data_IF_293664109740
#
_entry.id   IF_293664109740
#
_cell.length_a   1.000
_cell.length_b   1.000
_cell.length_c   1.000
_cell.angle_alpha   90.00
_cell.angle_beta   90.00
_cell.angle_gamma   90.00
#
_symmetry.space_group_name_H-M   'P 1'
#
loop_
_entity.id
_entity.type
_entity.pdbx_description
1 polymer ?
#
# COMPACT_ATOMS: atom_id res chain seq x y z
N UNK A 1 1.62 -7.55 35.32
CA UNK A 1 1.96 -6.44 36.78
C UNK A 1 1.32 -5.09 36.08
N UNK A 2 0.36 -4.37 36.39
CA UNK A 2 0.23 -3.22 35.49
C UNK A 2 0.20 -1.99 36.28
N UNK A 3 0.86 -1.12 35.33
CA UNK A 3 1.59 0.19 36.08
C UNK A 3 1.07 1.02 35.52
N UNK A 4 0.73 2.44 35.87
CA UNK A 4 0.16 3.70 35.19
C UNK A 4 1.30 4.53 34.73
N UNK A 5 0.62 5.45 33.59
CA UNK A 5 1.60 6.43 32.83
C UNK A 5 2.75 7.18 33.74
N UNK A 6 2.68 7.10 35.04
CA UNK A 6 3.80 7.56 36.08
C UNK A 6 4.30 6.53 36.60
N UNK A 7 4.53 4.95 36.73
CA UNK A 7 5.28 4.25 36.75
C UNK A 7 4.93 3.56 37.99
N UNK A 8 3.73 3.98 38.63
CA UNK A 8 3.31 3.20 40.04
C UNK A 8 2.62 2.02 39.93
N UNK A 9 2.47 0.71 40.55
CA UNK A 9 1.56 0.09 40.58
C UNK A 9 0.51 -0.12 40.96
N UNK A 10 -0.34 -0.53 40.00
CA UNK A 10 -1.86 -0.42 40.77
C UNK A 10 -2.51 -2.08 40.27
N UNK A 11 -3.50 -2.16 41.41
CA UNK A 11 -4.44 -3.59 41.41
C UNK A 11 -5.63 -3.48 39.94
N UNK A 12 -5.57 -4.85 39.63
CA UNK A 12 -6.26 -4.74 38.35
C UNK A 12 -7.60 -3.92 38.50
N UNK A 13 -8.38 -4.38 39.44
CA UNK A 13 -9.85 -3.44 39.42
C UNK A 13 -9.53 -2.30 39.40
N UNK A 14 -8.53 -1.50 39.77
CA UNK A 14 -8.27 0.14 40.11
C UNK A 14 -7.97 0.27 38.34
N UNK A 15 -7.11 -0.27 37.77
CA UNK A 15 -6.66 -0.50 36.13
C UNK A 15 -8.20 -0.66 35.04
N UNK A 16 -8.89 -1.56 35.83
CA UNK A 16 -10.43 -1.75 35.20
C UNK A 16 -11.36 -0.59 35.43
N UNK A 17 -11.29 0.19 36.49
CA UNK A 17 -11.72 1.93 36.45
C UNK A 17 -11.58 2.67 35.84
N UNK A 18 -10.20 3.14 35.84
CA UNK A 18 -9.23 3.84 35.33
C UNK A 18 -10.14 4.03 33.59
N UNK A 19 -10.23 3.00 32.65
CA UNK A 19 -10.48 2.85 31.79
C UNK A 19 -11.86 3.25 31.38
N UNK A 20 -12.94 2.67 32.42
CA UNK A 20 -14.45 3.53 32.56
C UNK A 20 -14.93 4.38 31.86
N UNK A 21 -13.98 5.48 32.04
CA UNK A 21 -14.48 6.85 32.02
C UNK A 21 -13.70 7.02 30.12
N UNK A 22 -12.19 6.33 29.63
CA UNK A 22 -11.42 6.34 28.84
C UNK A 22 -12.70 5.31 27.66
N UNK A 23 -13.30 4.21 28.00
CA UNK A 23 -14.18 3.61 27.11
C UNK A 23 -15.94 4.79 26.82
N UNK A 24 -16.30 5.46 27.92
CA UNK A 24 -17.24 6.35 27.59
C UNK A 24 -16.50 7.31 26.60
N UNK A 25 -15.74 8.20 26.71
CA UNK A 25 -15.32 8.69 25.55
C UNK A 25 -14.90 8.35 24.51
N UNK A 26 -14.37 7.24 24.20
CA UNK A 26 -14.96 6.43 23.02
C UNK A 26 -15.62 6.04 22.62
N UNK A 27 -16.56 5.84 23.20
CA UNK A 27 -17.94 5.19 22.43
C UNK A 27 -18.57 4.17 22.41
N UNK A 28 -17.75 3.01 23.18
CA UNK A 28 -17.92 1.41 23.23
C UNK A 28 -19.02 1.40 24.05
N UNK A 29 -19.98 0.98 23.74
CA UNK A 29 -21.37 0.39 24.08
C UNK A 29 -21.33 -0.52 25.21
N UNK A 30 -22.21 -0.46 26.31
CA UNK A 30 -22.21 -1.42 27.63
C UNK A 30 -22.51 -3.23 26.94
N UNK A 31 -22.80 -3.16 25.66
CA UNK A 31 -23.13 -4.63 25.47
C UNK A 31 -21.93 -5.64 25.18
N UNK A 32 -20.60 -4.25 24.85
CA UNK A 32 -19.41 -5.87 24.66
C UNK A 32 -18.81 -6.02 26.04
N UNK A 33 -19.06 -5.40 26.96
CA UNK A 33 -19.06 -5.54 28.43
C UNK A 33 -19.86 -6.98 29.24
N UNK A 34 -21.10 -7.19 28.26
CA UNK A 34 -22.10 -8.18 28.55
C UNK A 34 -21.37 -9.65 28.46
N UNK A 35 -20.39 -9.73 27.06
CA UNK A 35 -19.76 -10.52 25.93
C UNK A 35 -18.76 -11.41 26.98
N UNK A 36 -17.61 -10.61 27.08
CA UNK A 36 -16.33 -11.15 28.13
C UNK A 36 -16.48 -11.53 29.47
N UNK A 37 -17.80 -11.29 29.78
CA UNK A 37 -18.23 -11.68 31.68
C UNK A 37 -18.81 -13.18 30.82
N UNK A 38 -19.10 -14.17 29.53
CA UNK A 38 -19.46 -15.15 29.70
C UNK A 38 -18.42 -16.22 29.43
N UNK A 39 -17.01 -15.51 29.48
CA UNK A 39 -16.29 -17.23 30.02
C UNK A 39 -16.62 -17.60 30.97
N UNK A 40 -17.85 -17.16 32.23
CA UNK A 40 -18.21 -18.16 33.25
C UNK A 40 -19.49 -18.88 32.54
N UNK A 41 -19.86 -18.20 31.24
CA UNK A 41 -21.06 -19.07 30.96
C UNK A 41 -21.51 -19.68 30.03
N UNK A 42 -20.66 -20.37 29.25
CA UNK A 42 -21.00 -21.31 28.39
C UNK A 42 -20.99 -20.40 26.37
N UNK A 43 -20.04 -19.94 26.20
CA UNK A 43 -19.78 -18.92 25.22
C UNK A 43 -19.08 -20.33 24.11
N UNK A 44 -19.20 -20.54 22.58
CA UNK A 44 -18.39 -21.25 21.75
C UNK A 44 -16.89 -20.63 21.85
N UNK A 45 -16.03 -21.76 21.20
CA UNK A 45 -14.63 -21.43 21.29
C UNK A 45 -14.57 -20.27 20.35
N UNK A 46 -14.98 -20.24 19.09
CA UNK A 46 -14.89 -19.40 18.21
C UNK A 46 -14.49 -17.95 19.15
N UNK A 47 -15.86 -17.40 19.90
CA UNK A 47 -16.00 -16.07 19.89
C UNK A 47 -15.02 -15.80 20.84
N UNK A 48 -14.72 -16.61 22.14
CA UNK A 48 -13.83 -16.51 23.00
C UNK A 48 -12.28 -16.18 22.61
N UNK A 49 -12.18 -16.53 21.15
CA UNK A 49 -10.25 -16.38 20.18
C UNK A 49 -10.45 -14.60 20.12
N UNK A 50 -11.86 -14.49 19.31
CA UNK A 50 -12.22 -13.07 18.79
C UNK A 50 -12.00 -11.92 19.88
N UNK A 51 -11.96 -12.22 21.14
CA UNK A 51 -12.56 -11.81 22.09
C UNK A 51 -11.05 -11.44 22.73
N UNK A 52 -10.14 -12.84 22.77
CA UNK A 52 -9.20 -12.33 23.29
C UNK A 52 -8.04 -11.67 22.40
N UNK A 53 -8.43 -11.41 21.13
CA UNK A 53 -7.25 -10.70 20.10
C UNK A 53 -7.57 -9.71 20.37
N UNK A 54 -8.89 -9.16 20.64
CA UNK A 54 -8.93 -7.69 20.84
C UNK A 54 -8.48 -7.14 22.05
N UNK A 55 -7.99 -7.73 22.76
CA UNK A 55 -7.23 -7.38 23.99
C UNK A 55 -5.81 -7.70 23.98
N UNK A 56 -5.34 -7.60 22.59
CA UNK A 56 -3.97 -8.02 21.84
C UNK A 56 -3.18 -9.31 22.54
N UNK A 57 -4.24 -10.16 22.43
CA UNK A 57 -3.50 -11.60 23.38
C UNK A 57 -3.71 -12.28 21.60
N UNK A 58 -2.47 -13.04 21.36
CA UNK A 58 -2.63 -13.90 19.78
C UNK A 58 -3.21 -15.22 20.35
N UNK A 59 -3.48 -15.94 19.68
CA UNK A 59 -3.98 -17.44 19.48
C UNK A 59 -3.23 -17.74 18.36
N UNK A 60 -2.43 -18.56 18.15
CA UNK A 60 -1.71 -19.01 16.83
C UNK A 60 -2.12 -20.79 17.03
N UNK A 61 -2.98 -20.80 15.45
CA UNK A 61 -3.72 -22.00 15.64
C UNK A 61 -4.51 -22.96 15.92
N UNK A 62 -5.74 -23.17 15.48
CA UNK A 62 -6.81 -24.82 15.79
C UNK A 62 -7.06 -25.50 14.85
N UNK A 63 -6.22 -26.24 13.76
CA UNK A 63 -6.65 -26.97 12.65
C UNK A 63 -6.04 -28.27 12.38
N UNK A 64 -6.86 -29.32 12.33
CA UNK A 64 -6.77 -30.74 11.82
C UNK A 64 -5.50 -31.87 13.21
N UNK A 65 -6.09 -32.78 13.69
CA UNK A 65 -5.27 -34.24 13.78
C UNK A 65 -3.84 -34.41 14.45
N UNK A 66 -4.10 -33.96 15.47
CA UNK A 66 -3.06 -34.31 16.35
C UNK A 66 -2.60 -33.75 17.63
N UNK A 67 -3.24 -32.69 18.17
CA UNK A 67 -2.86 -31.72 19.38
C UNK A 67 -4.68 -31.27 19.98
N UNK A 68 -5.07 -32.19 20.77
CA UNK A 68 -6.32 -32.07 21.72
C UNK A 68 -6.18 -31.06 22.60
N UNK A 69 -6.48 -29.89 22.28
CA UNK A 69 -6.31 -28.63 22.88
C UNK A 69 -7.78 -28.38 23.48
N UNK A 70 -8.62 -29.11 24.56
CA UNK A 70 -9.61 -29.07 25.17
C UNK A 70 -10.35 -27.29 25.54
N UNK A 71 -11.79 -27.37 25.60
CA UNK A 71 -11.73 -25.84 26.13
C UNK A 71 -11.69 -25.68 27.20
N UNK A 72 -11.56 -26.46 28.34
CA UNK A 72 -11.45 -27.01 29.71
C UNK A 72 -9.56 -26.26 29.83
N UNK A 73 -8.66 -26.97 28.88
CA UNK A 73 -7.56 -26.64 29.27
C UNK A 73 -7.42 -24.76 28.85
N UNK A 74 -8.38 -24.44 27.77
CA UNK A 74 -7.85 -22.43 27.55
C UNK A 74 -8.09 -22.08 29.04
N UNK A 75 -9.78 -22.16 29.34
CA UNK A 75 -9.88 -22.07 30.58
C UNK A 75 -9.34 -22.31 32.02
N UNK A 76 -8.33 -23.15 31.63
CA UNK A 76 -7.12 -23.39 32.58
C UNK A 76 -6.42 -22.44 32.81
N UNK A 77 -5.53 -22.26 31.82
CA UNK A 77 -4.42 -21.70 31.21
C UNK A 77 -4.88 -19.95 31.58
N UNK A 78 -6.07 -19.41 30.87
CA UNK A 78 -6.18 -18.34 31.46
C UNK A 78 -6.66 -18.38 33.16
N UNK A 79 -7.19 -19.26 33.63
CA UNK A 79 -7.10 -19.05 35.33
C UNK A 79 -5.72 -18.95 35.64
N UNK A 80 -4.59 -19.91 35.14
CA UNK A 80 -3.25 -19.53 35.88
C UNK A 80 -2.72 -18.06 35.35
N UNK A 81 -2.76 -17.60 34.58
CA UNK A 81 -2.69 -16.00 34.11
C UNK A 81 -2.87 -14.74 35.33
N UNK A 82 -4.34 -15.35 35.13
CA UNK A 82 -4.72 -14.85 36.64
C UNK A 82 -4.38 -14.61 38.01
N UNK A 83 -3.64 -16.38 38.53
CA UNK A 83 -3.24 -15.49 39.64
C UNK A 83 -1.73 -15.99 40.35
N UNK A 84 -0.88 -16.16 39.34
CA UNK A 84 0.42 -15.98 39.16
C UNK A 84 1.22 -14.37 38.14
N UNK A 85 0.74 -14.25 37.04
CA UNK A 85 1.33 -12.89 36.62
C UNK A 85 2.26 -13.63 35.84
N UNK A 86 2.70 -14.19 35.08
CA UNK A 86 3.89 -14.89 34.21
C UNK A 86 2.93 -15.64 32.90
N UNK A 87 3.74 -14.82 32.01
CA UNK A 87 3.42 -15.32 30.35
C UNK A 87 4.60 -16.65 29.99
N UNK A 88 4.21 -18.05 29.28
CA UNK A 88 4.78 -19.11 28.87
C UNK A 88 4.02 -19.57 27.26
N UNK A 89 5.12 -19.97 26.45
CA UNK A 89 4.80 -19.93 25.61
C UNK A 89 5.20 -21.37 25.46
N UNK A 90 3.99 -22.45 24.95
CA UNK A 90 4.01 -23.89 24.62
C UNK A 90 3.95 -24.13 23.16
N UNK A 91 4.97 -25.13 22.89
CA UNK A 91 4.82 -25.94 21.49
C UNK A 91 4.63 -26.93 21.54
N UNK A 92 3.96 -28.08 21.16
CA UNK A 92 3.70 -29.10 21.16
C UNK A 92 4.38 -30.04 20.43
N UNK A 93 5.45 -30.79 20.43
CA UNK A 93 6.00 -32.14 20.09
C UNK A 93 6.42 -32.84 20.90
N UNK A 94 6.58 -34.40 20.98
CA UNK A 94 7.11 -35.23 21.86
C UNK A 94 8.66 -35.17 22.25
N UNK A 95 8.90 -34.86 23.10
CA UNK A 95 10.50 -34.91 23.90
C UNK A 95 11.44 -33.86 23.73
N UNK A 96 11.17 -32.38 23.71
CA UNK A 96 11.81 -31.37 24.31
C UNK A 96 11.45 -30.48 25.35
N UNK A 97 12.59 -30.31 25.26
CA UNK A 97 12.48 -29.27 26.53
C UNK A 97 12.55 -27.83 26.56
N UNK A 98 11.84 -26.56 27.28
CA UNK A 98 11.56 -25.11 27.29
C UNK A 98 13.08 -24.43 27.62
N UNK A 99 13.17 -23.31 26.41
CA UNK A 99 14.28 -22.47 26.46
C UNK A 99 13.99 -21.09 26.50
N UNK A 100 14.35 -20.55 27.42
CA UNK A 100 13.61 -18.95 27.40
C UNK A 100 14.56 -18.21 26.13
N UNK A 101 14.15 -17.34 25.51
CA UNK A 101 15.18 -15.98 25.00
C UNK A 101 14.85 -15.12 25.47
N UNK A 102 15.41 -14.27 25.58
CA UNK A 102 16.33 -12.81 26.17
C UNK A 102 15.49 -11.87 24.69
N UNK A 103 15.10 -10.60 24.52
CA UNK A 103 14.58 -9.44 24.03
C UNK A 103 15.99 -9.28 22.87
N UNK A 104 16.58 -10.10 22.15
CA UNK A 104 17.78 -9.64 21.57
C UNK A 104 17.12 -8.92 20.18
N UNK A 105 17.56 -7.61 19.90
CA UNK A 105 17.22 -6.98 18.70
C UNK A 105 17.47 -7.42 17.70
N UNK A 106 16.97 -7.95 16.92
CA UNK A 106 16.81 -8.80 15.36
C UNK A 106 17.04 -7.15 15.14
N UNK A 107 18.46 -6.17 14.75
CA UNK A 107 18.67 -5.64 13.49
C UNK A 107 18.42 -6.31 12.38
N UNK A 108 17.14 -5.96 11.93
CA UNK A 108 17.48 -6.09 10.21
C UNK A 108 18.53 -4.82 9.68
N UNK A 109 19.69 -4.97 10.00
CA UNK A 109 20.14 -4.69 9.50
C UNK A 109 20.14 -4.77 8.29
N UNK A 110 19.49 -3.66 7.57
CA UNK A 110 19.68 -3.63 5.99
C UNK A 110 21.05 -3.21 5.52
N UNK A 111 22.00 -4.35 5.20
CA UNK A 111 23.25 -3.37 4.80
C UNK A 111 23.08 -3.75 3.31
N UNK A 112 22.72 -1.95 3.30
CA UNK A 112 22.72 -1.50 1.68
C UNK A 112 24.68 -1.72 1.52
N UNK A 113 24.90 -2.95 0.56
CA UNK A 113 25.73 -3.25 -0.22
C UNK A 113 25.82 -2.30 -0.86
N UNK A 114 26.54 -1.12 -0.67
CA UNK A 114 27.60 0.20 -1.85
C UNK A 114 28.33 -0.77 -2.59
N UNK A 115 27.56 -1.52 -3.52
CA UNK A 115 29.13 -1.98 -4.70
C UNK A 115 28.78 -0.49 -5.29
N UNK A 116 30.18 -0.17 -4.93
CA UNK A 116 30.68 0.98 -5.63
C UNK A 116 29.98 0.92 -7.10
N UNK A 117 28.85 2.16 -7.50
CA UNK A 117 28.75 2.18 -9.03
C UNK A 117 29.48 3.53 -8.99
N UNK A 118 30.21 2.76 -10.46
CA UNK A 118 31.53 3.62 -10.91
C UNK A 118 30.48 4.65 -11.27
N UNK A 119 31.02 5.71 -11.09
CA UNK A 119 30.46 7.60 -11.44
C UNK A 119 29.91 7.52 -12.96
N UNK A 120 30.35 6.53 -13.83
CA UNK A 120 29.57 6.55 -15.45
C UNK A 120 28.29 5.79 -15.36
N UNK A 121 27.50 5.56 -15.06
CA UNK A 121 26.34 4.18 -14.75
C UNK A 121 24.85 5.15 -14.28
N UNK A 122 24.94 6.14 -13.89
CA UNK A 122 24.18 6.89 -13.20
C UNK A 122 23.68 7.93 -14.12
N UNK A 123 24.31 8.52 -15.08
CA UNK A 123 24.00 9.95 -15.92
C UNK A 123 23.06 9.77 -16.93
N UNK A 124 22.81 8.57 -17.36
CA UNK A 124 21.10 8.88 -18.04
C UNK A 124 20.36 8.35 -18.03
N UNK A 125 19.82 7.33 -16.46
CA UNK A 125 18.34 6.35 -16.79
C UNK A 125 17.14 6.70 -17.28
N UNK A 126 17.11 8.62 -17.07
CA UNK A 126 15.81 9.63 -17.19
C UNK A 126 16.16 10.23 -18.88
N UNK A 127 16.98 9.13 -19.99
CA UNK A 127 17.27 9.82 -20.95
C UNK A 127 16.19 9.73 -21.63
N UNK A 128 16.16 11.15 -22.63
CA UNK A 128 14.70 10.57 -23.77
C UNK A 128 14.99 11.35 -25.28
N UNK A 129 14.76 10.27 -26.07
CA UNK A 129 13.88 9.16 -25.75
C UNK A 129 14.59 8.46 -25.23
N UNK A 130 13.67 7.28 -24.30
CA UNK A 130 13.94 6.50 -23.89
C UNK A 130 14.16 5.44 -25.04
N UNK A 131 15.17 4.06 -24.79
CA UNK A 131 16.07 3.18 -25.60
C UNK A 131 15.46 1.57 -25.88
N UNK A 132 14.09 1.92 -25.07
CA UNK A 132 13.19 0.69 -24.16
C UNK A 132 12.52 0.39 -25.97
N UNK A 133 12.71 -1.15 -26.50
CA UNK A 133 11.72 -1.38 -27.64
C UNK A 133 10.36 -0.81 -28.21
N UNK A 134 9.47 -0.64 -26.62
CA UNK A 134 8.22 -0.53 -26.97
C UNK A 134 7.78 0.89 -26.64
N UNK A 135 8.81 1.87 -26.23
CA UNK A 135 8.67 3.29 -26.27
C UNK A 135 7.80 3.90 -27.17
N UNK A 136 8.02 3.35 -28.49
CA UNK A 136 7.29 4.02 -29.82
C UNK A 136 5.61 3.50 -29.29
N UNK A 137 5.38 2.46 -28.57
CA UNK A 137 3.98 2.17 -28.11
C UNK A 137 2.99 2.95 -27.23
N UNK A 138 4.51 3.67 -26.03
CA UNK A 138 4.00 4.79 -25.39
C UNK A 138 3.99 5.81 -25.27
N UNK A 139 4.50 6.48 -26.49
CA UNK A 139 4.51 7.94 -27.02
C UNK A 139 3.78 9.13 -26.41
N UNK A 140 1.96 8.22 -27.25
CA UNK A 140 1.18 9.13 -26.51
C UNK A 140 0.94 9.36 -25.03
N UNK A 141 0.91 8.34 -24.93
CA UNK A 141 0.72 8.60 -22.69
C UNK A 141 1.86 9.60 -21.93
N UNK A 142 3.10 9.40 -22.65
CA UNK A 142 4.45 10.24 -22.12
C UNK A 142 4.72 11.84 -23.02
N UNK A 143 3.81 11.98 -24.14
CA UNK A 143 3.48 13.15 -24.23
C UNK A 143 2.31 13.56 -23.15
N UNK A 144 1.19 13.09 -23.29
CA UNK A 144 0.13 13.61 -22.62
C UNK A 144 0.40 13.57 -21.37
N UNK A 145 1.55 12.96 -20.47
CA UNK A 145 1.93 12.92 -18.95
C UNK A 145 2.81 14.09 -18.99
N UNK A 146 3.34 14.65 -20.40
CA UNK A 146 4.82 15.48 -20.67
C UNK A 146 5.99 15.00 -19.94
N UNK A 147 5.97 13.94 -19.64
CA UNK A 147 7.09 13.00 -19.27
C UNK A 147 8.47 12.90 -19.69
N UNK A 148 9.13 13.72 -20.81
CA UNK A 148 10.00 14.37 -21.68
C UNK A 148 10.70 15.70 -20.52
N UNK A 149 9.55 16.32 -20.21
CA UNK A 149 9.86 17.50 -19.51
C UNK A 149 10.16 17.18 -18.13
N UNK A 150 9.58 17.07 -17.69
CA UNK A 150 9.32 16.28 -16.36
C UNK A 150 10.51 15.29 -16.00
N UNK A 151 11.32 14.30 -16.91
CA UNK A 151 12.67 14.23 -16.83
C UNK A 151 13.42 14.94 -17.03
N UNK A 152 13.66 15.62 -18.20
CA UNK A 152 14.32 17.05 -18.54
C UNK A 152 14.31 17.74 -17.08
N UNK A 153 13.58 17.84 -16.18
CA UNK A 153 13.13 19.04 -15.09
C UNK A 153 14.45 17.84 -14.42
N UNK A 154 14.10 16.57 -14.21
CA UNK A 154 14.87 15.97 -12.78
C UNK A 154 16.47 15.68 -13.34
N UNK A 155 16.70 15.57 -14.40
CA UNK A 155 18.37 15.43 -14.93
C UNK A 155 19.01 17.14 -14.85
N UNK A 156 18.17 17.85 -15.18
CA UNK A 156 18.92 19.34 -14.82
C UNK A 156 18.66 19.65 -13.23
N UNK A 157 18.19 19.24 -12.31
CA UNK A 157 17.90 19.31 -11.09
C UNK A 157 19.46 18.89 -10.53
N UNK A 158 20.23 18.45 -10.53
CA UNK A 158 21.08 17.91 -10.17
C UNK A 158 21.65 16.52 -8.94
N UNK A 159 22.25 16.08 -8.72
CA UNK A 159 21.95 15.46 -7.49
C UNK A 159 21.95 15.71 -6.26
N UNK A 160 21.36 15.19 -4.87
CA UNK A 160 21.68 13.75 -4.95
C UNK A 160 19.98 13.21 -5.07
N UNK A 161 19.85 12.48 -5.42
CA UNK A 161 18.50 12.09 -5.72
C UNK A 161 18.31 10.47 -4.93
N UNK A 162 17.68 9.90 -4.11
CA UNK A 162 17.85 8.53 -3.49
C UNK A 162 16.53 7.65 -3.82
N UNK A 163 16.32 6.45 -3.89
CA UNK A 163 15.33 5.28 -3.96
C UNK A 163 13.95 5.66 -3.11
N UNK A 164 13.46 5.58 -3.20
CA UNK A 164 11.93 5.66 -2.64
C UNK A 164 11.43 3.87 -2.92
N UNK A 165 10.76 3.22 -1.63
CA UNK A 165 10.12 2.03 -1.34
C UNK A 165 8.86 2.42 -1.75
N UNK A 166 8.18 1.83 -2.59
CA UNK A 166 6.71 1.45 -2.55
C UNK A 166 6.28 0.35 -2.64
N UNK A 167 5.83 0.43 -1.64
CA UNK A 167 4.27 -0.73 -1.44
C UNK A 167 3.25 -1.10 -2.62
N UNK A 168 3.24 -2.67 -3.46
CA UNK A 168 2.38 -2.32 -4.22
C UNK A 168 1.14 -3.47 -3.90
N UNK A 169 0.42 -2.83 -3.14
CA UNK A 169 -0.55 -4.56 -2.93
C UNK A 169 -1.44 -4.55 -3.85
N UNK A 170 -1.28 -5.67 -4.28
CA UNK A 170 -2.15 -5.86 -5.76
C UNK A 170 -1.82 -7.68 -6.04
N UNK A 171 -2.01 -8.12 -7.12
CA UNK A 171 -1.99 -9.56 -7.55
C UNK A 171 -0.64 -10.45 -7.23
N UNK A 172 0.52 -9.39 -6.73
CA UNK A 172 1.97 -9.90 -6.75
C UNK A 172 2.81 -9.22 -7.86
N UNK A 173 3.59 -9.50 -8.09
CA UNK A 173 5.07 -9.57 -8.97
C UNK A 173 5.31 -10.71 -9.68
N UNK A 174 5.65 -10.86 -11.22
CA UNK A 174 6.27 -11.79 -11.91
C UNK A 174 7.32 -12.32 -11.72
N UNK A 175 7.80 -13.18 -10.75
CA UNK A 175 9.46 -13.47 -10.71
C UNK A 175 10.46 -13.40 -11.93
N UNK A 176 11.53 -12.91 -11.65
CA UNK A 176 12.56 -12.55 -12.93
C UNK A 176 12.15 -11.77 -13.93
N UNK A 177 11.51 -11.47 -14.24
CA UNK A 177 10.93 -10.30 -14.95
C UNK A 177 12.15 -9.33 -14.97
N UNK A 178 12.47 -9.03 -16.70
CA UNK A 178 14.14 -8.44 -16.54
C UNK A 178 13.48 -6.85 -16.53
N UNK A 179 12.50 -6.21 -16.44
CA UNK A 179 11.69 -5.11 -15.99
C UNK A 179 12.14 -4.53 -14.68
N UNK A 180 12.66 -5.26 -13.38
CA UNK A 180 12.48 -5.14 -12.12
C UNK A 180 13.61 -5.44 -11.72
N UNK A 181 14.94 -5.52 -12.68
CA UNK A 181 15.89 -6.28 -12.05
C UNK A 181 16.73 -5.03 -11.22
N UNK A 182 16.79 -5.53 -10.00
CA UNK A 182 17.69 -4.90 -9.15
C UNK A 182 16.46 -4.07 -8.07
N UNK A 183 15.31 -4.08 -8.64
CA UNK A 183 14.35 -3.29 -7.41
C UNK A 183 13.32 -3.75 -6.42
N UNK A 184 13.08 -5.26 -6.88
CA UNK A 184 12.75 -5.62 -5.97
C UNK A 184 12.55 -5.90 -4.66
N UNK A 185 11.86 -6.05 -3.76
CA UNK A 185 12.31 -6.41 -2.30
C UNK A 185 11.97 -7.58 -2.32
N UNK A 186 11.73 -8.21 -1.08
CA UNK A 186 11.60 -9.35 -0.33
C UNK A 186 9.87 -8.91 -0.04
N UNK A 187 8.48 -9.81 -1.33
CA UNK A 187 7.69 -9.55 -0.62
C UNK A 187 6.71 -10.15 0.53
N UNK A 188 5.31 -9.84 0.56
CA UNK A 188 4.50 -10.17 1.34
C UNK A 188 3.45 -11.12 0.83
N UNK A 189 2.95 -12.41 0.91
CA UNK A 189 1.72 -13.08 0.57
C UNK A 189 0.63 -12.69 1.34
N UNK A 190 -0.06 -11.71 1.20
CA UNK A 190 -1.10 -11.53 2.27
C UNK A 190 -2.47 -12.79 1.95
N UNK A 191 -2.47 -13.21 0.79
CA UNK A 191 -3.48 -13.94 0.45
C UNK A 191 -3.86 -15.56 1.05
N UNK A 192 -2.82 -15.69 2.10
CA UNK A 192 -3.04 -16.92 3.32
C UNK A 192 -2.58 -17.90 2.55
N UNK A 193 -2.40 -17.97 0.61
CA UNK A 193 -1.47 -19.55 0.37
C UNK A 193 -0.32 -19.91 1.09
N UNK A 194 -0.40 -21.45 0.92
CA UNK A 194 0.49 -22.36 1.78
C UNK A 194 1.85 -22.19 1.08
N UNK A 195 1.97 -21.77 -0.21
CA UNK A 195 3.33 -21.68 -0.56
C UNK A 195 4.43 -19.87 -0.56
N UNK A 196 3.34 -19.01 0.29
CA UNK A 196 4.27 -17.65 0.90
C UNK A 196 4.90 -17.44 -0.52
N UNK A 197 4.01 -16.93 -0.86
CA UNK A 197 4.73 -16.51 -2.71
C UNK A 197 4.18 -15.21 -2.80
N UNK A 198 5.03 -14.71 -3.58
CA UNK A 198 4.45 -13.01 -4.36
C UNK A 198 3.93 -13.06 -5.84
N UNK A 199 4.03 -14.15 -6.37
CA UNK A 199 4.35 -14.44 -7.67
C UNK A 199 3.01 -14.11 -8.07
N UNK A 200 2.74 -13.08 -9.38
CA UNK A 200 1.88 -13.09 -10.06
C UNK A 200 1.05 -13.85 -10.69
N UNK A 201 0.17 -14.24 -10.57
CA UNK A 201 -0.72 -15.26 -11.39
C UNK A 201 -1.95 -14.70 -12.42
N UNK A 202 -2.16 -13.37 -11.70
CA UNK A 202 -3.17 -13.03 -12.45
C UNK A 202 -2.74 -11.78 -13.42
N UNK A 203 -1.12 -11.00 -13.34
CA UNK A 203 -0.70 -10.40 -14.24
C UNK A 203 -0.65 -8.64 -14.09
N UNK A 204 -2.11 -8.72 -13.35
CA UNK A 204 -2.37 -7.19 -12.57
C UNK A 204 -1.31 -6.27 -12.20
N UNK A 205 -0.47 -7.11 -10.63
CA UNK A 205 0.60 -6.44 -10.23
C UNK A 205 1.95 -6.30 -11.07
N UNK A 206 1.96 -6.55 -11.97
CA UNK A 206 3.10 -6.98 -12.54
C UNK A 206 2.72 -5.64 -13.53
N UNK A 207 1.60 -5.30 -14.11
CA UNK A 207 1.49 -4.28 -15.24
C UNK A 207 1.68 -2.90 -14.39
N UNK A 208 1.04 -2.86 -13.31
CA UNK A 208 1.08 -1.59 -12.63
C UNK A 208 2.23 -1.43 -11.84
N UNK A 209 3.14 -2.31 -11.64
CA UNK A 209 4.75 -2.27 -11.26
C UNK A 209 5.59 -1.71 -12.87
N UNK A 210 5.29 -2.51 -13.50
CA UNK A 210 5.48 -1.95 -14.99
C UNK A 210 5.20 -0.57 -15.22
N UNK A 211 3.99 -0.04 -15.44
CA UNK A 211 4.47 1.31 -15.00
C UNK A 211 4.60 2.42 -14.10
N UNK A 212 4.36 2.05 -12.96
CA UNK A 212 5.50 2.89 -11.92
C UNK A 212 6.65 3.50 -12.24
N UNK A 213 7.41 1.63 -12.43
CA UNK A 213 8.92 1.55 -12.30
C UNK A 213 9.34 0.51 -12.76
N UNK A 214 9.05 0.32 -14.22
CA UNK A 214 9.76 -0.49 -14.93
C UNK A 214 11.49 -0.05 -15.25
N UNK A 215 12.50 -0.77 -15.29
CA UNK A 215 13.53 -0.21 -15.69
C UNK A 215 14.05 1.10 -16.92
N UNK A 216 14.93 1.75 -17.10
CA UNK A 216 14.55 2.46 -17.82
C UNK A 216 15.91 2.90 -18.89
N UNK A 217 16.03 2.96 -20.17
CA UNK A 217 17.21 2.84 -20.80
C UNK A 217 18.03 1.46 -20.72
N UNK A 218 17.13 0.32 -20.60
CA UNK A 218 17.54 -0.85 -20.22
C UNK A 218 18.15 -1.99 -21.66
N UNK A 219 17.48 -1.36 -23.30
CA UNK A 219 17.42 -1.74 -23.77
C UNK A 219 16.66 -3.25 -24.01
N UNK A 220 15.40 -2.98 -23.12
CA UNK A 220 14.48 -4.32 -23.58
C UNK A 220 12.87 -3.65 -23.28
N UNK A 221 12.13 -4.13 -23.66
CA UNK A 221 10.81 -3.85 -22.86
C UNK A 221 10.23 -2.89 -23.19
N UNK A 222 9.94 -2.05 -22.20
CA UNK A 222 9.10 -0.41 -22.10
C UNK A 222 9.61 0.25 -20.93
N UNK A 223 9.84 1.36 -21.25
CA UNK A 223 10.25 2.31 -20.11
C UNK A 223 9.12 2.87 -18.69
N UNK A 224 10.07 2.73 -17.48
CA UNK A 224 8.54 3.03 -16.36
C UNK A 224 8.77 4.20 -15.97
N UNK A 225 7.47 5.33 -15.15
CA UNK A 225 7.69 6.29 -14.94
C UNK A 225 9.12 6.76 -14.27
N UNK A 226 9.35 6.55 -13.09
CA UNK A 226 11.14 6.29 -12.42
C UNK A 226 11.48 5.35 -12.59
N UNK A 227 12.84 5.97 -12.47
CA UNK A 227 14.26 5.64 -11.71
C UNK A 227 14.44 4.85 -10.20
N UNK A 228 14.14 5.55 -9.29
CA UNK A 228 14.90 5.34 -8.07
C UNK A 228 13.91 5.02 -7.52
N UNK A 229 13.05 3.82 -7.76
CA UNK A 229 11.93 3.31 -7.58
C UNK A 229 12.50 1.14 -6.52
N UNK A 230 12.12 1.31 -5.40
CA UNK A 230 12.29 -0.36 -4.32
C UNK A 230 10.95 -0.98 -4.64
N UNK A 231 10.55 -1.84 -5.38
CA UNK A 231 9.38 -2.16 -5.13
C UNK A 231 9.13 -3.25 -4.09
N UNK A 232 8.37 -2.85 -3.34
CA UNK A 232 7.63 -4.49 -2.05
C UNK A 232 6.32 -4.76 -2.59
N UNK A 233 6.59 -5.85 -2.77
CA UNK A 233 5.25 -6.71 -3.58
C UNK A 233 4.52 -7.04 -2.44
N UNK A 234 2.92 -7.22 -2.11
CA UNK A 234 2.01 -7.52 -1.40
C UNK A 234 0.87 -7.92 -2.14
N UNK A 235 0.97 -9.31 -2.01
CA UNK A 235 0.08 -10.15 -3.01
C UNK A 235 -0.99 -9.91 -2.25
N UNK A 236 -2.20 -10.04 -2.72
CA UNK A 236 -3.72 -10.14 -2.07
C UNK A 236 -4.85 -11.28 -2.65
N UNK A 237 -4.36 -10.99 -3.99
CA UNK A 237 -5.37 -12.50 -4.74
C UNK A 237 -4.97 -13.78 -4.83
N UNK A 238 -5.73 -14.49 -4.83
CA UNK A 238 -5.53 -16.23 -5.30
C UNK A 238 -6.05 -16.28 -6.69
N UNK A 239 -4.80 -16.08 -7.77
CA UNK A 239 -5.06 -16.60 -9.00
C UNK A 239 -5.47 -15.24 -9.37
N UNK A 240 -7.06 -15.03 -9.80
CA UNK A 240 -7.83 -14.39 -10.86
C UNK A 240 -8.91 -13.63 -10.19
N UNK A 241 -9.19 -14.63 -8.68
CA UNK A 241 -9.90 -14.12 -7.99
C UNK A 241 -10.41 -13.13 -7.26
N UNK A 242 -11.11 -12.15 -6.76
CA UNK A 242 -11.08 -10.95 -5.67
C UNK A 242 -10.20 -11.25 -4.37
N UNK A 243 -9.34 -10.31 -4.35
CA UNK A 243 -9.09 -10.57 -2.58
C UNK A 243 -10.16 -10.87 -1.58
N UNK A 244 -10.10 -11.68 -0.63
CA UNK A 244 -10.53 -11.04 0.32
C UNK A 244 -10.45 -10.26 1.31
N UNK A 245 -10.94 -9.58 2.31
CA UNK A 245 -11.51 -8.69 3.24
C UNK A 245 -10.04 -8.69 4.22
N UNK A 246 -9.86 -9.91 4.96
CA UNK A 246 -8.79 -10.25 5.66
C UNK A 246 -7.40 -10.50 5.27
N UNK A 247 -7.53 -10.61 3.34
CA UNK A 247 -5.85 -10.64 2.77
C UNK A 247 -6.07 -9.09 2.44
N UNK A 248 -6.79 -8.27 2.41
CA UNK A 248 -6.43 -6.74 2.19
C UNK A 248 -6.29 -6.39 3.51
N UNK A 249 -7.02 -6.49 4.87
CA UNK A 249 -6.46 -5.68 5.96
C UNK A 249 -4.82 -6.55 6.21
N UNK A 250 -4.43 -7.65 5.90
CA UNK A 250 -3.13 -8.19 6.23
C UNK A 250 -2.43 -7.23 5.31
N UNK A 251 -2.91 -6.97 4.05
CA UNK A 251 -1.69 -6.23 3.07
C UNK A 251 -1.62 -4.65 3.52
N UNK A 252 -2.55 -4.19 4.46
CA UNK A 252 -2.35 -2.98 4.72
C UNK A 252 -1.13 -2.84 5.91
N UNK A 253 -1.52 -3.72 6.69
CA UNK A 253 -0.66 -3.87 7.89
C UNK A 253 0.87 -4.33 7.32
N UNK A 254 1.25 -5.28 6.81
CA UNK A 254 2.53 -5.66 5.85
C UNK A 254 3.04 -4.49 5.38
N UNK A 255 2.38 -3.53 4.64
CA UNK A 255 2.77 -1.96 3.95
C UNK A 255 3.19 -1.52 4.95
N UNK A 256 2.43 -1.42 6.33
CA UNK A 256 2.82 -0.03 7.12
C UNK A 256 3.73 -0.58 8.16
N UNK A 257 3.77 -2.02 8.48
CA UNK A 257 5.05 -1.88 9.56
C UNK A 257 6.13 -1.96 8.96
N UNK A 258 6.20 -2.24 7.63
CA UNK A 258 8.09 -1.62 7.18
C UNK A 258 7.84 -0.32 7.38
N UNK A 259 9.40 -0.30 7.65
CA UNK A 259 9.71 0.80 7.92
C UNK A 259 10.21 1.88 7.33
N UNK A 260 10.29 1.21 5.59
CA UNK A 260 10.66 1.56 4.73
C UNK A 260 9.85 1.97 4.05
N UNK A 261 8.58 1.65 3.86
CA UNK A 261 7.46 2.19 2.61
C UNK A 261 7.12 3.66 3.18
N UNK A 262 7.24 4.17 1.60
CA UNK A 262 7.06 6.05 1.43
C UNK A 262 5.57 5.93 0.90
N UNK A 263 5.17 5.10 -0.19
CA UNK A 263 4.46 4.95 -0.96
C UNK A 263 3.57 3.89 -0.96
N UNK A 264 2.31 3.97 -0.71
CA UNK A 264 1.29 2.92 -0.90
C UNK A 264 0.58 2.77 -2.65
N UNK A 265 0.71 1.75 -3.11
CA UNK A 265 -0.17 1.67 -4.26
C UNK A 265 -1.59 0.87 -4.05
N UNK A 266 -2.72 0.97 -3.73
CA UNK A 266 -3.39 0.04 -3.68
C UNK A 266 -4.52 0.35 -5.20
N UNK A 267 -3.72 -0.27 -6.17
CA UNK A 267 -4.73 -0.30 -7.31
C UNK A 267 -5.49 -1.00 -7.57
N UNK A 268 -6.41 -1.48 -6.12
CA UNK A 268 -7.72 -2.27 -6.60
C UNK A 268 -8.29 -1.12 -5.70
N UNK A 269 -10.14 -1.56 -5.67
CA UNK A 269 -10.87 -0.52 -5.54
C UNK A 269 -12.56 -1.28 -5.56
N UNK A 270 -13.46 -1.08 -4.82
CA UNK A 270 -14.31 -1.66 -4.60
C UNK A 270 -15.79 -1.13 -4.20
N UNK A 271 -16.68 -1.91 -4.28
CA UNK A 271 -17.86 -0.59 -3.14
C UNK A 271 -18.20 -1.78 -1.82
N UNK A 272 -18.12 -1.52 -0.49
CA UNK A 272 -18.55 -1.39 0.34
C UNK A 272 -18.70 -1.15 1.23
N UNK A 273 -19.19 -1.96 2.20
CA UNK A 273 -20.60 -1.26 3.65
C UNK A 273 -19.77 -0.24 4.15
N UNK A 274 -20.56 -0.14 4.99
CA UNK A 274 -20.52 1.55 6.42
C UNK A 274 -19.02 1.16 6.80
N UNK A 275 -19.37 -0.37 7.77
CA UNK A 275 -18.75 -0.30 8.69
C UNK A 275 -17.07 -1.02 8.01
N UNK A 276 -16.57 -1.45 6.87
CA UNK A 276 -15.71 -1.36 6.28
C UNK A 276 -15.38 0.07 5.96
N UNK A 277 -16.06 0.95 5.71
CA UNK A 277 -15.90 2.26 5.55
C UNK A 277 -14.87 3.16 6.86
N UNK A 278 -15.25 2.65 8.14
CA UNK A 278 -14.44 2.75 9.39
C UNK A 278 -12.92 1.84 9.52
N UNK A 279 -12.91 0.40 8.36
CA UNK A 279 -11.66 0.09 8.94
C UNK A 279 -10.73 0.95 8.03
N UNK A 280 -11.36 1.14 6.67
CA UNK A 280 -10.74 1.44 5.27
C UNK A 280 -9.70 3.20 6.17
N UNK A 281 -10.69 4.07 6.91
CA UNK A 281 -10.57 4.93 7.65
C UNK A 281 -9.07 4.75 8.40
N UNK A 282 -9.27 4.00 9.49
CA UNK A 282 -8.23 3.61 10.56
C UNK A 282 -7.03 3.18 9.54
N UNK A 283 -7.00 2.31 8.85
CA UNK A 283 -5.75 2.21 7.85
C UNK A 283 -4.80 3.14 7.27
N UNK A 284 -5.90 4.22 6.74
CA UNK A 284 -5.25 5.07 5.82
C UNK A 284 -5.13 5.86 6.79
N UNK A 285 -5.46 6.44 7.65
CA UNK A 285 -5.31 7.23 8.97
C UNK A 285 -3.64 7.38 9.40
N UNK A 286 -4.03 5.61 9.55
CA UNK A 286 -2.29 5.26 10.33
C UNK A 286 -1.41 5.03 9.06
N UNK A 287 -1.52 4.85 8.26
CA UNK A 287 -0.61 5.64 7.13
C UNK A 287 -0.51 6.40 6.44
N UNK A 288 -0.48 7.81 6.57
CA UNK A 288 -0.73 9.00 6.35
C UNK A 288 -0.17 9.52 7.74
N UNK A 289 0.25 9.06 8.99
CA UNK A 289 0.31 9.23 10.17
C UNK A 289 1.84 8.77 10.32
N UNK A 290 2.42 7.82 9.55
CA UNK A 290 3.88 7.12 9.47
C UNK A 290 4.02 8.08 8.25
N UNK A 291 3.36 8.86 7.80
CA UNK A 291 3.86 10.01 6.59
C UNK A 291 4.41 9.22 5.46
N UNK A 292 3.43 7.99 4.55
CA UNK A 292 3.38 7.19 3.86
C UNK A 292 1.98 7.88 2.72
N UNK A 293 2.14 8.28 1.79
CA UNK A 293 1.54 8.67 0.95
C UNK A 293 0.49 7.44 0.34
N UNK A 294 -0.85 7.35 -0.22
CA UNK A 294 -1.56 6.15 -0.52
C UNK A 294 -1.83 7.28 -1.95
N UNK A 295 -1.91 6.07 -3.23
CA UNK A 295 -2.78 6.16 -4.29
C UNK A 295 -3.19 4.99 -4.42
N UNK A 296 -4.74 5.82 -4.85
CA UNK A 296 -5.82 4.84 -4.88
C UNK A 296 -6.98 4.96 -6.44
N UNK A 297 -6.87 4.05 -7.21
CA UNK A 297 -8.04 4.32 -8.37
C UNK A 297 -9.45 4.84 -7.87
N UNK A 298 -10.08 5.03 -8.93
CA UNK A 298 -11.48 5.56 -8.84
C UNK A 298 -12.49 4.09 -8.99
N UNK A 299 -12.10 3.09 -9.55
CA UNK A 299 -12.66 1.76 -10.14
C UNK A 299 -13.01 2.06 -11.43
N UNK A 300 -13.30 1.35 -12.19
CA UNK A 300 -13.79 1.18 -13.38
C UNK A 300 -14.87 0.82 -13.81
N UNK A 301 -15.90 1.59 -13.36
CA UNK A 301 -17.53 1.46 -14.00
C UNK A 301 -18.41 2.38 -14.66
N UNK A 302 -18.78 1.42 -15.69
CA UNK A 302 -19.77 2.80 -16.67
C UNK A 302 -21.30 2.78 -16.22
N UNK A 303 -21.77 2.26 -14.67
CA UNK A 303 -23.01 2.75 -13.86
C UNK A 303 -22.62 4.09 -13.38
N UNK A 304 -23.92 5.10 -13.86
CA UNK A 304 -23.60 6.50 -13.45
C UNK A 304 -24.38 6.80 -11.73
N UNK A 305 -24.70 5.70 -11.43
CA UNK A 305 -25.69 6.20 -10.09
C UNK A 305 -25.19 6.22 -9.03
N UNK A 306 -23.45 6.34 -8.58
CA UNK A 306 -23.53 6.38 -7.69
C UNK A 306 -22.94 7.86 -6.99
N UNK A 307 -23.30 8.46 -6.86
CA UNK A 307 -22.91 9.42 -5.63
C UNK A 307 -23.32 9.13 -4.48
N UNK A 308 -23.98 8.02 -4.83
CA UNK A 308 -24.48 7.45 -2.86
C UNK A 308 -23.52 6.12 -2.70
N UNK A 309 -23.11 5.47 -3.48
CA UNK A 309 -22.05 4.42 -3.51
C UNK A 309 -20.73 4.73 -2.85
N UNK A 310 -20.63 4.01 -1.80
CA UNK A 310 -18.84 4.34 -0.92
C UNK A 310 -18.16 3.45 -2.07
N UNK A 311 -17.06 3.96 -2.68
CA UNK A 311 -15.70 2.91 -3.71
C UNK A 311 -14.83 3.14 -2.73
N UNK A 312 -14.21 2.13 -2.17
CA UNK A 312 -12.95 2.44 -0.95
C UNK A 312 -11.80 1.61 -1.84
N UNK A 313 -10.91 2.74 -1.30
CA UNK A 313 -10.68 3.46 -0.45
C UNK A 313 -10.82 5.04 -1.01
N UNK A 314 -10.92 5.25 -2.03
CA UNK A 314 -11.10 6.46 -3.25
C UNK A 314 -12.17 7.33 -2.62
N UNK A 315 -13.09 6.96 -1.76
CA UNK A 315 -14.20 7.84 -1.00
C UNK A 315 -14.10 8.29 -0.34
N UNK A 316 -12.93 8.18 0.42
CA UNK A 316 -12.28 8.65 1.55
C UNK A 316 -11.15 9.29 1.37
N UNK A 317 -10.61 9.49 0.28
CA UNK A 317 -9.54 10.40 0.00
C UNK A 317 -9.20 11.92 0.49
N UNK A 318 -10.47 12.55 -0.13
CA UNK A 318 -10.98 14.31 0.11
C UNK A 318 -11.05 14.22 1.94
N UNK A 319 -10.90 13.17 2.33
CA UNK A 319 -11.29 13.39 4.08
C UNK A 319 -10.26 13.32 5.12
N UNK A 320 -9.12 13.00 4.02
CA UNK A 320 -7.79 12.43 4.88
C UNK A 320 -6.53 12.97 3.77
N UNK A 321 -6.07 14.16 4.20
CA UNK A 321 -4.73 14.51 3.24
C UNK A 321 -3.93 13.61 3.50
N UNK A 322 -2.76 12.96 2.28
CA UNK A 322 -2.22 12.27 2.15
C UNK A 322 -2.91 11.20 1.09
N UNK A 323 -3.99 11.18 0.87
CA UNK A 323 -4.30 9.74 0.06
C UNK A 323 -5.36 10.80 -1.13
N UNK A 324 -4.91 10.27 -2.38
CA UNK A 324 -4.98 10.61 -3.14
C UNK A 324 -5.74 9.38 -4.53
N UNK A 325 -7.51 9.59 -4.32
CA UNK A 325 -8.00 9.00 -5.41
C UNK A 325 -8.05 9.74 -6.99
N UNK A 326 -6.99 8.70 -7.94
CA UNK A 326 -6.72 9.09 -9.36
C UNK A 326 -7.86 8.41 -10.45
N UNK A 327 -8.91 9.47 -11.15
CA UNK A 327 -9.23 9.10 -12.47
C UNK A 327 -8.39 8.77 -13.43
N UNK A 328 -9.27 7.60 -14.34
CA UNK A 328 -8.31 7.62 -15.23
C UNK A 328 -8.58 8.27 -16.44
N UNK A 329 -8.05 9.35 -17.39
CA UNK A 329 -8.35 9.70 -18.45
C UNK A 329 -8.32 9.34 -19.94
N UNK A 330 -8.59 10.01 -20.95
CA UNK A 330 -8.38 10.00 -22.35
C UNK A 330 -6.26 10.54 -22.50
N UNK A 331 -5.92 9.97 -23.04
CA UNK A 331 -4.56 10.24 -22.94
C UNK A 331 -4.79 11.60 -24.48
N UNK A 332 -5.63 11.60 -25.31
CA UNK A 332 -5.78 12.90 -26.21
C UNK A 332 -6.66 13.90 -25.94
N UNK A 333 -6.94 13.49 -24.86
CA UNK A 333 -8.48 14.51 -24.43
C UNK A 333 -8.41 14.29 -22.93
N UNK A 334 -8.71 15.19 -22.02
CA UNK A 334 -9.36 15.76 -20.83
C UNK A 334 -10.56 15.23 -20.36
N UNK A 335 -11.22 13.60 -21.23
CA UNK A 335 -12.37 13.08 -20.36
C UNK A 335 -11.93 12.03 -19.82
N UNK A 336 -12.55 11.82 -18.84
CA UNK A 336 -13.30 10.57 -18.05
C UNK A 336 -12.93 9.51 -18.60
N UNK A 337 -12.29 8.60 -18.55
CA UNK A 337 -12.64 7.07 -18.87
C UNK A 337 -13.88 6.27 -18.42
N UNK A 338 -13.79 6.58 -16.94
CA UNK A 338 -14.94 5.14 -16.23
C UNK A 338 -15.68 6.70 -15.45
N UNK A 339 -17.10 5.92 -14.87
CA UNK A 339 -18.40 7.75 -14.48
C UNK A 339 -18.04 7.26 -12.72
N UNK A 340 -17.04 6.41 -12.40
CA UNK A 340 -17.83 5.58 -10.69
C UNK A 340 -17.12 7.05 -9.78
N UNK A 341 -16.55 7.36 -8.73
CA UNK A 341 -16.35 7.86 -7.70
C UNK A 341 -15.40 9.04 -8.57
N UNK A 342 -15.20 9.55 -9.53
CA UNK A 342 -14.35 10.13 -10.33
C UNK A 342 -14.76 11.40 -9.91
N UNK A 343 -16.17 11.78 -9.55
CA UNK A 343 -16.31 12.92 -9.03
C UNK A 343 -15.50 13.34 -7.72
N UNK A 344 -15.31 12.68 -7.18
CA UNK A 344 -14.45 12.45 -5.67
C UNK A 344 -13.02 12.23 -6.01
N UNK A 345 -12.83 11.91 -7.25
CA UNK A 345 -11.14 12.06 -7.37
C UNK A 345 -10.05 13.16 -7.43
N UNK A 346 -9.29 13.06 -6.69
CA UNK A 346 -8.37 14.35 -6.64
C UNK A 346 -7.77 15.25 -7.61
N UNK A 347 -7.54 14.43 -8.82
CA UNK A 347 -7.14 14.77 -10.32
C UNK A 347 -7.15 13.36 -11.49
N UNK A 348 -7.12 14.14 -12.78
CA UNK A 348 -7.30 13.09 -13.65
C UNK A 348 -5.96 12.72 -13.94
N UNK A 349 -5.63 11.33 -14.41
CA UNK A 349 -3.98 10.84 -15.13
C UNK A 349 -4.58 9.96 -16.40
N UNK A 350 -3.59 10.56 -17.60
CA UNK A 350 -3.89 10.38 -18.72
C UNK A 350 -3.59 8.51 -18.92
N UNK A 351 -4.49 7.55 -19.24
CA UNK A 351 -4.28 6.01 -18.84
C UNK A 351 -5.15 5.05 -19.97
N UNK A 352 -5.14 5.51 -21.42
CA UNK A 352 -5.77 5.02 -21.90
C UNK A 352 -4.52 4.28 -22.86
N UNK A 353 -4.85 2.75 -23.23
CA UNK A 353 -3.65 2.16 -24.15
C UNK A 353 -2.15 1.78 -23.81
N UNK A 354 -2.02 2.01 -22.27
CA UNK A 354 -1.02 2.02 -22.01
C UNK A 354 -0.19 0.72 -22.00
N UNK A 355 1.47 0.73 -22.44
CA UNK A 355 2.07 -0.66 -22.50
C UNK A 355 2.48 -1.17 -21.25
N UNK A 356 2.46 -2.39 -20.83
CA UNK A 356 2.68 -2.60 -19.34
C UNK A 356 3.83 -4.09 -19.62
N UNK A 357 4.11 -4.48 -19.17
CA UNK A 357 4.56 -5.88 -18.79
C UNK A 357 3.72 -6.93 -18.59
N UNK A 358 3.83 -8.04 -18.99
CA UNK A 358 2.51 -8.98 -18.70
C UNK A 358 3.59 -10.40 -18.18
N UNK A 359 2.68 -11.32 -17.35
CA UNK A 359 3.35 -12.26 -17.02
C UNK A 359 3.53 -13.59 -17.91
N UNK A 360 3.69 -13.59 -18.84
CA UNK A 360 3.82 -14.27 -20.37
C UNK A 360 5.31 -14.28 -20.88
N UNK A 361 5.87 -15.30 -20.78
CA UNK A 361 6.99 -15.96 -21.52
C UNK A 361 6.88 -16.55 -22.46
N UNK A 362 7.38 -16.67 -23.78
CA UNK A 362 7.33 -17.46 -24.92
C UNK A 362 7.59 -18.04 -24.74
N UNK A 363 8.74 -18.36 -24.58
CA UNK A 363 10.02 -19.24 -24.91
C UNK A 363 11.63 -18.14 -25.28
N UNK A 364 11.37 -17.59 -25.79
CA UNK A 364 12.87 -16.34 -26.06
C UNK A 364 12.32 -14.82 -25.55
N UNK A 365 11.39 -14.11 -25.36
CA UNK A 365 11.11 -12.86 -24.96
C UNK A 365 9.44 -12.99 -24.35
N UNK A 366 10.08 -11.99 -23.10
CA UNK A 366 8.57 -11.50 -22.34
C UNK A 366 7.67 -10.64 -23.16
N UNK A 367 6.26 -11.00 -22.82
CA UNK A 367 5.37 -10.77 -23.74
C UNK A 367 5.00 -9.20 -23.01
N UNK A 368 4.70 -7.88 -24.05
CA UNK A 368 4.06 -7.11 -23.61
C UNK A 368 2.75 -6.95 -23.91
N UNK A 369 1.87 -6.08 -23.40
CA UNK A 369 0.58 -6.12 -23.29
C UNK A 369 0.16 -4.18 -23.55
N UNK A 370 -1.01 -4.36 -23.35
CA UNK A 370 -1.86 -2.84 -23.33
C UNK A 370 -3.22 -2.94 -22.07
N UNK A 371 -2.57 -2.02 -21.06
CA UNK A 371 -3.67 -1.96 -19.87
C UNK A 371 -4.27 -0.42 -20.20
N UNK A 372 -5.45 -0.19 -19.52
CA UNK A 372 -6.23 0.95 -19.23
C UNK A 372 -7.13 0.87 -17.58
N UNK A 373 -7.46 1.83 -17.92
CA UNK A 373 -8.45 2.64 -16.52
C UNK A 373 -7.46 2.90 -15.78
N UNK A 374 -8.15 3.50 -13.84
CA UNK A 374 -7.90 3.77 -13.22
C UNK A 374 -6.42 3.24 -12.24
N UNK A 375 -6.46 2.00 -12.40
CA UNK A 375 -5.31 1.32 -11.72
C UNK A 375 -4.12 1.97 -12.32
N UNK A 376 -4.17 1.92 -13.71
CA UNK A 376 -3.03 2.07 -14.75
C UNK A 376 -2.51 3.66 -13.94
N UNK A 377 -3.42 4.46 -14.46
CA UNK A 377 -3.36 6.08 -13.98
C UNK A 377 -2.78 6.36 -12.37
N UNK A 378 -3.50 5.47 -11.49
CA UNK A 378 -3.00 5.34 -10.10
C UNK A 378 -1.11 5.08 -9.82
N UNK A 379 -1.20 4.07 -10.80
CA UNK A 379 0.45 3.83 -11.01
C UNK A 379 1.29 4.73 -11.56
N UNK A 380 0.99 5.23 -12.93
CA UNK A 380 1.72 6.37 -13.06
C UNK A 380 1.69 7.55 -12.62
N UNK A 381 0.54 7.74 -11.39
CA UNK A 381 0.85 9.10 -10.58
C UNK A 381 1.37 8.27 -9.39
N UNK A 382 2.17 7.61 -8.91
CA UNK A 382 2.90 6.95 -7.99
C UNK A 382 4.46 7.17 -8.60
N UNK A 383 4.51 6.58 -9.72
CA UNK A 383 5.65 6.99 -10.61
C UNK A 383 5.90 8.18 -10.30
N UNK A 384 4.85 9.47 -10.49
CA UNK A 384 5.75 10.42 -10.12
C UNK A 384 5.90 11.21 -8.78
N UNK A 385 5.35 10.45 -7.82
CA UNK A 385 5.24 10.36 -6.40
C UNK A 385 6.92 9.82 -6.13
N UNK A 386 6.99 9.06 -6.73
CA UNK A 386 8.70 8.59 -6.61
C UNK A 386 9.71 9.37 -6.98
N UNK A 387 9.12 9.88 -8.30
CA UNK A 387 10.49 11.02 -8.71
C UNK A 387 10.45 12.44 -7.62
N UNK A 388 9.40 13.00 -7.24
CA UNK A 388 9.42 13.74 -6.22
C UNK A 388 9.90 13.59 -4.87
N UNK A 389 9.93 12.03 -4.35
CA UNK A 389 10.11 11.74 -2.98
C UNK A 389 11.27 11.62 -3.23
N UNK A 390 11.92 11.48 -4.95
CA UNK A 390 13.68 11.14 -4.39
C UNK A 390 14.47 12.24 -4.21
N UNK A 391 14.05 13.29 -4.31
CA UNK A 391 14.77 14.31 -4.00
C UNK A 391 14.12 14.87 -2.35
N UNK A 392 13.76 14.48 -1.82
CA UNK A 392 13.80 15.06 -0.59
C UNK A 392 12.56 14.05 0.34
N UNK A 393 12.39 13.79 1.63
CA UNK A 393 11.54 12.67 2.05
C UNK A 393 10.06 14.23 2.87
N UNK A 394 9.33 14.28 1.38
CA UNK A 394 8.26 15.11 1.62
C UNK A 394 6.86 13.85 2.52
N UNK A 395 6.42 14.98 2.98
CA UNK A 395 5.10 14.58 3.88
C UNK A 395 4.11 14.22 2.87
N UNK A 396 3.02 13.77 3.10
CA UNK A 396 2.38 13.12 2.54
C UNK A 396 1.01 14.55 2.03
N UNK A 397 1.21 15.45 2.84
CA UNK A 397 -0.14 16.63 2.60
C UNK A 397 1.36 17.27 1.34
N UNK A 398 2.51 17.15 1.73
CA UNK A 398 3.01 18.41 0.40
C UNK A 398 3.34 17.66 -0.55
N UNK A 399 3.38 16.34 -1.09
CA UNK A 399 2.98 15.99 -2.08
C UNK A 399 1.52 16.24 -2.61
N UNK A 400 0.02 15.55 -2.10
CA UNK A 400 -0.65 16.18 -2.33
C UNK A 400 -0.76 17.37 -2.50
N UNK A 401 -0.62 18.77 -1.84
CA UNK A 401 -0.28 20.31 -2.02
C UNK A 401 0.16 20.27 -3.49
N UNK A 402 1.38 19.71 -3.71
CA UNK A 402 2.07 20.14 -5.05
C UNK A 402 1.47 19.58 -6.39
N UNK A 403 1.19 17.90 -6.12
CA UNK A 403 0.14 17.75 -7.19
C UNK A 403 -1.01 18.26 -7.51
N UNK A 404 -1.68 18.66 -6.51
CA UNK A 404 -3.01 19.24 -6.69
C UNK A 404 -3.12 20.89 -7.42
N UNK A 405 -1.61 21.40 -7.12
CA UNK A 405 -1.76 22.71 -7.32
C UNK A 405 -0.84 22.21 -8.85
N UNK A 406 -0.47 21.72 -9.41
CA UNK A 406 0.19 21.30 -10.82
C UNK A 406 -0.86 21.43 -11.82
N UNK A 407 -1.96 20.82 -11.25
CA UNK A 407 -3.59 20.21 -12.47
C UNK A 407 -3.62 21.53 -12.96
N UNK A 408 -4.27 21.08 -14.36
CA UNK A 408 -4.51 21.77 -15.58
C UNK A 408 -5.85 21.57 -16.10
N UNK A 409 -6.73 22.63 -16.60
CA UNK A 409 -7.27 21.98 -17.49
C UNK A 409 -8.62 21.91 -16.69
N UNK A 410 -9.98 21.55 -17.23
CA UNK A 410 -11.39 20.94 -16.84
C UNK A 410 -11.40 19.71 -17.16
N UNK A 411 -11.57 18.53 -15.98
CA UNK A 411 -11.46 17.22 -16.51
C UNK A 411 -13.22 17.22 -16.24
N UNK A 412 -13.86 16.20 -16.83
CA UNK A 412 -15.54 15.84 -17.13
C UNK A 412 -15.33 14.70 -17.48
N UNK A 413 -16.56 14.42 -16.48
CA UNK A 413 -17.58 12.74 -16.78
C UNK A 413 -17.75 12.74 -17.26
N UNK A 414 -18.15 11.06 -18.18
CA UNK A 414 -19.05 11.27 -19.47
C UNK A 414 -20.43 11.85 -19.39
N UNK A 415 -20.84 12.37 -17.55
CA UNK A 415 -22.28 12.92 -17.76
C UNK A 415 -22.05 14.61 -17.67
N UNK A 416 -20.67 15.11 -17.87
CA UNK A 416 -20.40 16.42 -17.99
C UNK A 416 -20.31 17.20 -17.02
N UNK A 417 -19.85 16.68 -15.51
CA UNK A 417 -19.82 16.85 -14.77
C UNK A 417 -18.38 17.38 -14.35
N UNK A 418 -17.94 18.57 -13.83
CA UNK A 418 -16.54 18.94 -13.30
C UNK A 418 -16.06 18.56 -12.24
N UNK A 419 -14.88 17.65 -12.61
CA UNK A 419 -13.61 17.22 -11.38
C UNK A 419 -13.29 18.23 -10.40
N UNK A 420 -13.46 18.86 -9.32
CA UNK A 420 -12.19 19.55 -8.32
C UNK A 420 -11.04 20.20 -8.97
N UNK A 421 -10.62 19.37 -9.47
CA UNK A 421 -9.10 19.45 -10.16
C UNK A 421 -9.23 18.66 -11.44
N UNK A 422 -8.00 19.13 -11.90
CA UNK A 422 -7.92 18.79 -13.72
C UNK A 422 -6.85 17.80 -13.48
N UNK A 423 -6.31 17.79 -14.86
CA UNK A 423 -5.24 16.74 -15.36
C UNK A 423 -3.94 17.22 -14.79
N UNK A 424 -3.54 16.06 -13.83
CA UNK A 424 -2.02 16.34 -13.69
C UNK A 424 -1.35 16.56 -14.50
N UNK A 425 0.07 17.76 -14.23
CA UNK A 425 0.88 17.60 -14.76
C UNK A 425 1.92 17.43 -14.03
N UNK A 426 2.81 16.05 -14.12
CA UNK A 426 4.45 15.58 -13.85
C UNK A 426 5.58 17.02 -13.92
N UNK A 427 5.82 17.26 -15.63
CA UNK A 427 6.29 18.69 -15.56
C UNK A 427 6.54 19.70 -14.18
N UNK A 428 5.20 20.51 -13.77
CA UNK A 428 4.57 21.05 -13.56
C UNK A 428 5.61 21.00 -11.85
N UNK A 429 4.25 19.68 -11.04
CA UNK A 429 4.92 19.26 -10.08
C UNK A 429 6.25 18.95 -9.71
N UNK A 430 6.62 18.65 -10.55
CA UNK A 430 8.28 17.85 -10.35
C UNK A 430 9.30 19.40 -10.18
N UNK A 431 9.09 20.10 -10.95
CA UNK A 431 9.90 21.32 -10.53
C UNK A 431 9.60 22.27 -9.35
N UNK A 432 7.95 22.07 -9.09
CA UNK A 432 7.83 22.69 -7.66
C UNK A 432 8.34 21.83 -6.62
N UNK A 433 8.46 20.34 -6.86
CA UNK A 433 9.07 19.60 -6.32
C UNK A 433 10.46 19.92 -5.62
N UNK A 434 11.43 20.09 -6.97
CA UNK A 434 12.82 20.01 -6.93
C UNK A 434 12.84 21.71 -6.29
N UNK A 435 12.37 22.89 -6.42
CA UNK A 435 12.18 23.90 -5.62
C UNK A 435 12.19 23.60 -4.53
N UNK A 436 11.19 23.17 -3.93
CA UNK A 436 11.15 23.22 -2.51
C UNK A 436 12.15 21.97 -1.72
N UNK A 437 13.03 20.98 -2.41
CA UNK A 437 13.78 20.24 -1.56
C UNK A 437 15.49 21.35 -1.72
N UNK A 438 15.15 22.17 -2.65
CA UNK A 438 16.32 23.12 -2.76
C UNK A 438 16.34 24.09 -1.60
N UNK A 439 15.12 24.50 -1.36
CA UNK A 439 14.92 25.45 -0.43
C UNK A 439 15.37 25.36 0.99
N UNK A 440 15.10 24.14 1.32
CA UNK A 440 14.98 23.23 2.69
C UNK A 440 16.81 22.52 2.83
N UNK A 441 17.72 22.98 1.78
CA UNK A 441 18.84 22.97 1.94
C UNK A 441 19.62 23.91 2.22
N UNK A 442 19.54 25.15 2.16
CA UNK A 442 19.68 26.52 2.61
C UNK A 442 19.57 26.88 3.76
N UNK A 443 18.25 26.64 3.86
CA UNK A 443 17.77 27.18 5.37
C UNK A 443 18.24 25.97 6.66
#
# INVERSE_FOLDING_TARGET
MIRDSRGKRVGIEEAFHLHRDLIKEKGILDGEWDRLSKCFGGAKKSTVIEDLVAIDVQVVHAGSEGCPVSHVDICRFVRSIASDGSYEVAACANGSQLASFETGHAGAGASIASRGSTRETYQDALKYPPNDPYFIDQEILFEALRIREAWGAVRQSGPPRRDVVVAILDSGITPGHPEFEGKVLEGFDASWSWKKSVEDHHGHGTAMAGILGANINNGIGMAGIADKVRIFPIRMSQGRSDPDYAAILRAWDAAQNSEATEVILFACGGEFDQETALLYKAVLNRAVAKGIVVLTPTANSDDTNSLDELRLPCSLANSLPGVLCVAATVATEPVILTTATSKLASFGVPSTDVVVPTRKYDGDHWVYGKSWGSSAAAAAAAGIVVLMKSFKNFTPQEIERILLNSTEGRVRTKAGDEMSYGLLRPDVAIKQAIAEASWARVN
#
